data_IF_330797850047
#
_entry.id   IF_330797850047
#
_cell.length_a   1.000
_cell.length_b   1.000
_cell.length_c   1.000
_cell.angle_alpha   90.00
_cell.angle_beta   90.00
_cell.angle_gamma   90.00
#
_symmetry.space_group_name_H-M   'P 1'
#
loop_
_entity.id
_entity.type
_entity.pdbx_description
1 polymer ?
#
# COMPACT_ATOMS: atom_id res chain seq x y z
N UNK A 1 3.03 41.96 -14.11
CA UNK A 1 4.48 41.22 -14.02
C UNK A 1 4.67 41.12 -12.52
N UNK A 2 4.32 42.33 -11.05
CA UNK A 2 4.88 42.12 -9.99
C UNK A 2 3.53 41.00 -9.14
N UNK A 3 2.13 40.72 -9.86
CA UNK A 3 1.23 40.17 -9.18
C UNK A 3 1.38 38.59 -9.53
N UNK A 4 2.03 38.15 -10.21
CA UNK A 4 2.33 37.13 -11.00
C UNK A 4 3.70 36.43 -10.37
N UNK A 5 4.74 36.90 -10.31
CA UNK A 5 5.84 37.01 -9.67
C UNK A 5 5.76 36.54 -7.78
N UNK A 6 4.73 37.79 -7.48
CA UNK A 6 4.43 36.80 -5.77
C UNK A 6 3.61 35.83 -6.11
N UNK A 7 2.43 35.54 -6.83
CA UNK A 7 1.81 34.17 -7.13
C UNK A 7 2.91 33.03 -6.77
N UNK A 8 3.86 32.99 -7.72
CA UNK A 8 4.95 32.21 -8.05
C UNK A 8 5.58 32.14 -6.30
N UNK A 9 6.45 32.88 -5.58
CA UNK A 9 7.03 32.98 -4.71
C UNK A 9 6.13 32.12 -4.01
N UNK A 10 4.92 32.65 -3.40
CA UNK A 10 4.24 32.13 -2.38
C UNK A 10 3.30 30.79 -2.98
N UNK A 11 3.57 30.45 -3.79
CA UNK A 11 2.86 28.71 -4.29
C UNK A 11 5.16 28.15 -3.76
N UNK A 12 5.37 28.46 -4.73
CA UNK A 12 6.92 27.76 -4.10
C UNK A 12 7.02 28.13 -2.71
N UNK A 13 6.88 29.15 -1.85
CA UNK A 13 7.42 28.71 -0.53
C UNK A 13 6.32 27.69 -0.04
N UNK A 14 5.13 27.76 -0.17
CA UNK A 14 4.35 27.21 0.72
C UNK A 14 4.42 25.33 0.51
N UNK A 15 5.07 24.91 -0.93
CA UNK A 15 5.63 23.69 -0.98
C UNK A 15 6.71 23.47 -0.81
N UNK A 16 7.51 24.42 -0.33
CA UNK A 16 9.07 24.39 0.32
C UNK A 16 9.01 24.44 1.81
N UNK A 17 8.46 24.64 2.11
CA UNK A 17 8.00 24.75 3.69
C UNK A 17 8.05 23.98 4.54
N UNK A 18 7.82 22.52 3.90
CA UNK A 18 8.29 21.31 4.97
C UNK A 18 9.53 21.20 4.77
N UNK A 19 10.22 21.77 4.10
CA UNK A 19 11.92 21.23 4.16
C UNK A 19 12.82 22.49 4.87
N UNK A 20 12.02 23.51 5.74
CA UNK A 20 12.44 24.47 6.28
C UNK A 20 12.44 23.93 7.99
N UNK A 21 11.76 22.69 8.20
CA UNK A 21 11.90 21.94 9.34
C UNK A 21 13.32 21.20 9.07
N UNK A 22 14.11 21.41 9.95
CA UNK A 22 15.53 20.88 10.60
C UNK A 22 15.35 19.48 10.30
N UNK A 23 14.36 18.69 10.89
CA UNK A 23 14.58 17.10 11.05
C UNK A 23 14.35 16.77 9.27
N UNK A 24 13.24 17.07 8.43
CA UNK A 24 13.27 17.04 7.09
C UNK A 24 14.73 17.14 6.09
N UNK A 25 14.95 18.37 6.90
CA UNK A 25 16.66 18.76 6.30
C UNK A 25 17.59 18.27 6.07
N UNK A 26 18.06 17.32 7.40
CA UNK A 26 18.62 16.35 7.57
C UNK A 26 19.17 15.24 7.57
N UNK A 27 16.93 14.71 6.75
CA UNK A 27 16.70 13.65 6.13
C UNK A 27 17.36 13.59 4.30
N UNK A 28 17.30 15.28 3.96
CA UNK A 28 17.34 15.12 2.89
C UNK A 28 18.86 15.70 2.16
N UNK A 29 19.59 15.39 3.04
CA UNK A 29 21.43 16.54 3.04
C UNK A 29 22.20 15.38 1.95
N UNK A 30 22.01 13.94 2.64
CA UNK A 30 22.62 12.89 1.80
C UNK A 30 22.05 12.10 1.93
N UNK A 31 22.47 11.30 0.23
CA UNK A 31 21.56 9.95 -0.05
C UNK A 31 22.74 8.60 0.57
N UNK A 32 22.43 8.06 1.36
CA UNK A 32 22.57 7.05 1.98
C UNK A 32 22.12 5.26 1.77
N UNK A 33 20.90 5.82 1.25
CA UNK A 33 20.08 4.09 0.82
C UNK A 33 20.33 3.59 -0.33
N UNK A 34 20.81 4.08 -1.31
CA UNK A 34 21.57 3.33 -2.55
C UNK A 34 20.40 2.58 -3.21
N UNK A 35 19.35 3.33 -3.07
CA UNK A 35 17.66 2.92 -3.75
C UNK A 35 17.67 2.07 -5.24
N UNK A 36 18.95 2.33 -5.72
CA UNK A 36 19.08 1.21 -7.22
C UNK A 36 19.68 0.32 -6.87
N UNK A 37 21.01 0.06 -5.72
CA UNK A 37 21.03 -1.72 -5.50
C UNK A 37 20.16 -2.45 -4.77
N UNK A 38 18.80 -1.81 -4.46
CA UNK A 38 18.29 -2.97 -3.96
C UNK A 38 17.49 -4.05 -5.19
N UNK A 39 17.75 -4.21 -5.96
CA UNK A 39 17.52 -5.34 -7.29
C UNK A 39 18.78 -6.13 -7.13
N UNK A 40 20.10 -6.03 -6.90
CA UNK A 40 21.17 -6.73 -7.10
C UNK A 40 21.22 -7.41 -6.44
N UNK A 41 21.05 -7.34 -5.29
CA UNK A 41 21.37 -8.51 -3.74
C UNK A 41 20.06 -8.64 -3.03
N UNK A 42 19.74 -9.08 -1.59
CA UNK A 42 19.25 -9.46 -0.85
C UNK A 42 18.74 -8.42 -0.39
N UNK A 43 18.05 -7.30 -0.74
CA UNK A 43 17.76 -6.67 0.63
C UNK A 43 16.46 -5.93 1.23
N UNK A 44 16.50 -5.77 2.08
CA UNK A 44 15.01 -5.45 2.91
C UNK A 44 15.19 -3.70 3.61
N UNK A 45 14.19 -3.07 2.78
CA UNK A 45 13.67 -1.43 3.41
C UNK A 45 12.26 -1.70 3.88
N UNK A 46 12.98 -1.01 4.92
CA UNK A 46 11.63 -1.01 6.25
C UNK A 46 11.19 0.71 5.74
N UNK A 47 10.19 0.96 5.66
CA UNK A 47 9.62 2.47 5.34
C UNK A 47 8.59 2.60 6.68
N UNK A 48 8.62 3.05 7.35
CA UNK A 48 8.12 3.74 8.90
C UNK A 48 7.32 4.96 8.85
N UNK A 49 5.96 5.00 8.85
CA UNK A 49 5.16 6.01 8.84
C UNK A 49 4.06 6.28 9.77
N UNK A 50 4.01 7.60 10.32
CA UNK A 50 2.79 7.66 11.80
C UNK A 50 1.00 6.92 10.83
N UNK A 51 0.69 6.97 11.92
CA UNK A 51 -0.91 6.44 11.66
C UNK A 51 -1.56 7.69 11.61
N UNK A 52 -1.20 8.54 12.37
CA UNK A 52 -1.74 9.80 12.84
C UNK A 52 -1.15 11.36 12.34
N UNK A 53 -0.62 11.35 11.76
CA UNK A 53 0.37 12.52 11.31
C UNK A 53 0.93 12.37 9.89
N UNK A 54 0.03 12.84 8.94
CA UNK A 54 0.01 12.10 7.40
C UNK A 54 0.93 14.02 6.80
N UNK A 55 1.59 14.78 7.52
CA UNK A 55 2.84 16.05 7.58
C UNK A 55 2.97 15.72 6.45
N UNK A 56 3.96 14.30 6.80
CA UNK A 56 5.54 14.11 5.98
C UNK A 56 4.89 12.61 5.00
N UNK A 57 4.18 12.25 4.19
CA UNK A 57 3.75 11.41 3.63
C UNK A 57 3.93 11.51 2.43
N UNK A 58 4.13 12.87 1.64
CA UNK A 58 4.91 13.23 0.52
C UNK A 58 5.84 12.91 0.73
N UNK A 59 7.17 12.56 1.71
CA UNK A 59 8.36 12.02 1.44
C UNK A 59 8.13 10.33 1.12
N UNK A 60 7.35 9.87 2.04
CA UNK A 60 6.94 8.77 1.28
C UNK A 60 7.20 8.46 -0.42
N UNK A 61 5.54 9.19 -0.29
CA UNK A 61 5.50 8.73 -2.17
C UNK A 61 6.11 9.37 -2.68
N UNK A 62 7.22 10.19 -2.62
CA UNK A 62 8.04 10.60 -3.45
C UNK A 62 9.29 9.41 -3.41
N UNK A 63 9.59 9.15 -2.29
CA UNK A 63 10.79 8.29 -2.33
C UNK A 63 10.16 6.74 -2.87
N UNK A 64 9.26 6.36 -2.53
CA UNK A 64 8.48 5.25 -3.49
C UNK A 64 8.41 5.40 -4.72
N UNK A 65 8.50 6.55 -5.19
CA UNK A 65 8.48 7.16 -6.75
C UNK A 65 9.68 6.93 -7.67
N UNK A 66 10.67 7.16 -6.80
CA UNK A 66 11.89 7.31 -6.78
C UNK A 66 13.01 6.23 -6.65
N UNK A 67 12.41 4.79 -6.04
CA UNK A 67 12.30 3.70 -5.71
C UNK A 67 11.98 2.87 -7.02
N UNK A 68 10.88 2.81 -7.59
CA UNK A 68 10.44 2.25 -8.52
C UNK A 68 10.92 2.74 -10.03
N UNK A 69 11.20 3.95 -10.39
CA UNK A 69 11.80 4.30 -11.14
C UNK A 69 13.64 4.12 -11.35
N UNK A 70 13.98 4.34 -10.39
CA UNK A 70 16.04 3.78 -10.53
C UNK A 70 15.69 1.94 -10.34
N UNK A 71 14.64 1.88 -10.16
CA UNK A 71 14.75 0.29 -10.45
C UNK A 71 14.38 -0.26 -11.74
N UNK A 72 13.65 0.26 -11.99
CA UNK A 72 13.24 0.39 -13.60
C UNK A 72 14.69 0.47 -14.52
N UNK A 73 14.86 1.63 -14.66
CA UNK A 73 16.00 2.01 -15.05
C UNK A 73 17.48 1.26 -15.14
N UNK A 74 17.20 0.97 -13.94
CA UNK A 74 19.08 -0.05 -13.37
C UNK A 74 18.57 -1.73 -14.05
N UNK A 75 17.30 -1.82 -14.30
CA UNK A 75 16.63 -3.25 -15.16
C UNK A 75 17.27 -2.99 -16.32
N UNK A 76 16.71 -2.00 -16.88
CA UNK A 76 16.67 -1.73 -18.52
C UNK A 76 18.36 -1.30 -18.75
N UNK A 77 18.86 -1.06 -18.16
CA UNK A 77 20.25 -0.27 -18.51
C UNK A 77 21.13 -1.10 -17.80
N UNK A 78 21.18 -1.84 -17.06
CA UNK A 78 22.55 -2.56 -16.63
C UNK A 78 21.90 -4.26 -16.40
N UNK A 79 20.53 -4.95 -16.37
CA UNK A 79 20.54 -6.52 -16.59
C UNK A 79 20.16 -7.11 -17.75
N UNK A 80 19.41 -5.38 -18.83
CA UNK A 80 18.99 -6.00 -20.00
C UNK A 80 16.95 -6.10 -19.86
N UNK A 81 16.29 -5.50 -19.12
CA UNK A 81 15.55 -5.54 -18.71
C UNK A 81 14.98 -6.37 -17.31
N UNK A 82 15.50 -6.89 -16.97
CA UNK A 82 14.84 -7.97 -15.08
C UNK A 82 16.28 -7.93 -14.47
N UNK A 83 15.86 -6.97 -13.45
CA UNK A 83 16.53 -7.21 -11.89
C UNK A 83 17.08 -8.67 -11.74
N UNK A 84 18.80 -9.08 -11.17
CA UNK A 84 18.99 -10.24 -10.74
C UNK A 84 18.02 -10.83 -8.99
N UNK A 85 17.68 -9.76 -8.40
CA UNK A 85 17.02 -10.29 -7.19
C UNK A 85 15.23 -9.78 -7.62
N UNK A 86 14.48 -10.65 -7.45
CA UNK A 86 12.94 -10.39 -7.45
C UNK A 86 12.51 -9.16 -6.35
N UNK A 87 11.90 -7.74 -6.84
CA UNK A 87 12.12 -6.59 -5.82
C UNK A 87 10.35 -6.99 -5.21
N UNK A 88 10.26 -6.87 -3.93
CA UNK A 88 8.60 -7.26 -3.60
C UNK A 88 8.37 -6.04 -3.06
N UNK A 89 7.20 -5.08 -3.89
CA UNK A 89 7.02 -3.81 -2.66
C UNK A 89 5.89 -4.32 -1.88
N UNK A 90 5.44 -4.44 -0.83
CA UNK A 90 4.65 -4.74 0.32
C UNK A 90 4.39 -3.42 1.01
N UNK A 91 3.28 -3.05 0.32
CA UNK A 91 2.88 -1.58 0.42
C UNK A 91 1.42 -1.67 1.49
N UNK A 92 1.67 -2.05 2.64
CA UNK A 92 0.50 -2.01 3.97
C UNK A 92 0.28 -0.54 4.07
N UNK A 93 -1.03 -0.55 4.67
CA UNK A 93 -2.08 0.43 4.75
C UNK A 93 -1.99 1.28 3.17
N UNK A 94 -1.59 1.12 1.93
CA UNK A 94 -1.37 1.71 0.72
C UNK A 94 -2.55 3.45 0.58
N UNK A 95 -3.40 3.22 1.55
CA UNK A 95 -4.52 4.87 1.42
C UNK A 95 -3.61 5.76 2.34
N UNK A 96 -2.67 5.11 3.14
CA UNK A 96 -2.21 6.54 4.21
C UNK A 96 -1.12 6.85 3.18
N UNK A 97 -0.60 6.22 2.63
CA UNK A 97 1.02 7.10 2.32
C UNK A 97 0.72 7.88 1.29
N UNK A 98 -0.89 8.26 0.42
CA UNK A 98 -1.31 9.11 -0.27
C UNK A 98 -0.79 8.99 -1.68
N UNK A 99 -0.84 9.64 -2.32
CA UNK A 99 -0.64 9.09 -3.97
C UNK A 99 0.80 9.08 -4.97
N UNK A 100 1.05 7.89 -5.47
CA UNK A 100 2.48 8.19 -5.51
C UNK A 100 1.82 8.59 -6.62
N UNK A 101 2.89 9.39 -7.08
CA UNK A 101 3.11 9.93 -8.55
C UNK A 101 2.69 8.41 -10.20
N UNK A 102 1.88 8.67 -10.81
CA UNK A 102 1.77 7.81 -12.08
C UNK A 102 1.83 6.41 -11.78
N UNK A 103 1.09 6.04 -11.06
CA UNK A 103 1.34 4.31 -9.82
C UNK A 103 0.64 3.63 -10.88
N UNK A 104 -0.18 4.19 -11.62
CA UNK A 104 -1.22 3.61 -12.74
C UNK A 104 -0.57 2.98 -13.87
N UNK A 105 0.65 3.84 -14.06
CA UNK A 105 1.45 3.50 -15.06
C UNK A 105 2.32 2.35 -14.88
N UNK A 106 3.13 2.82 -13.50
CA UNK A 106 4.08 1.84 -13.30
C UNK A 106 3.55 0.30 -12.97
N UNK A 107 2.70 0.35 -11.92
CA UNK A 107 1.82 -0.73 -11.47
C UNK A 107 1.70 -1.82 -12.79
N UNK A 108 1.86 -1.47 -14.34
CA UNK A 108 1.51 -2.10 -15.50
C UNK A 108 2.81 -2.35 -16.14
N UNK A 109 4.13 -1.38 -15.94
CA UNK A 109 5.44 -1.75 -16.49
C UNK A 109 6.42 -2.50 -15.39
N UNK A 110 5.85 -2.82 -14.41
CA UNK A 110 6.85 -3.22 -13.30
C UNK A 110 6.93 -4.69 -13.37
N UNK A 111 6.31 -5.23 -14.08
CA UNK A 111 6.30 -6.79 -14.30
C UNK A 111 7.12 -7.67 -15.05
N UNK A 112 7.55 -7.01 -16.21
CA UNK A 112 8.25 -7.41 -16.68
C UNK A 112 10.01 -7.13 -16.21
N UNK A 113 10.20 -6.28 -15.25
CA UNK A 113 11.28 -6.14 -14.46
C UNK A 113 11.86 -6.52 -13.72
N UNK A 114 11.05 -7.95 -13.32
CA UNK A 114 11.13 -8.40 -12.08
C UNK A 114 10.78 -7.57 -10.61
N UNK A 115 9.64 -7.01 -10.70
CA UNK A 115 9.29 -6.00 -9.81
C UNK A 115 7.99 -6.29 -9.21
N UNK A 116 7.68 -6.31 -8.18
CA UNK A 116 5.86 -6.96 -7.85
C UNK A 116 5.26 -6.01 -6.60
N UNK A 117 3.74 -5.85 -6.83
CA UNK A 117 3.45 -4.72 -5.81
C UNK A 117 2.23 -5.88 -5.10
N UNK A 118 2.66 -5.77 -3.18
CA UNK A 118 1.38 -6.08 -3.04
C UNK A 118 0.47 -4.78 -2.70
N UNK A 119 -1.05 -4.31 -2.77
CA UNK A 119 -1.57 -3.37 -2.00
C UNK A 119 -2.41 -3.77 -1.08
N UNK A 120 -2.27 -3.61 0.02
CA UNK A 120 -3.19 -4.07 1.10
C UNK A 120 -3.92 -2.56 1.42
N UNK A 121 -5.22 -3.05 1.98
CA UNK A 121 -5.78 -1.74 1.44
C UNK A 121 -7.39 -2.64 2.74
N UNK A 122 -8.04 -1.78 3.52
CA UNK A 122 -8.98 -1.87 4.60
C UNK A 122 -10.24 -1.58 3.22
N UNK A 123 -10.42 -0.80 2.05
CA UNK A 123 -12.07 -1.07 1.05
C UNK A 123 -11.30 -0.15 0.04
N UNK A 124 -11.78 -0.67 -1.19
CA UNK A 124 -11.13 -0.44 -2.21
C UNK A 124 -11.76 0.74 -2.36
N UNK A 125 -12.98 1.62 -1.24
CA UNK A 125 -13.31 3.00 -1.66
C UNK A 125 -11.88 3.70 -1.06
N UNK A 126 -10.98 3.22 -0.36
CA UNK A 126 -9.96 4.81 -0.25
C UNK A 126 -9.12 4.23 -1.61
N UNK A 127 -8.78 3.57 -2.19
CA UNK A 127 -7.92 3.57 -3.57
C UNK A 127 -9.08 4.58 -4.90
N UNK A 128 -10.06 4.09 -4.76
CA UNK A 128 -10.93 5.08 -5.33
C UNK A 128 -11.11 7.05 -4.92
N UNK A 129 -10.99 6.84 -3.44
CA UNK A 129 -10.79 8.42 -2.99
C UNK A 129 -9.36 9.02 -3.57
N UNK A 130 -8.44 8.24 -3.41
CA UNK A 130 -6.77 8.59 -3.53
C UNK A 130 -6.53 8.83 -5.10
N UNK A 131 -6.73 7.72 -6.44
CA UNK A 131 -6.98 7.69 -7.54
C UNK A 131 -8.15 7.99 -8.48
N UNK A 132 -8.89 7.77 -8.05
CA UNK A 132 -10.51 8.19 -8.98
C UNK A 132 -10.39 7.09 -10.12
N UNK A 133 -10.72 7.72 -10.83
CA UNK A 133 -10.49 6.71 -11.82
C UNK A 133 -9.41 5.71 -12.36
N UNK A 134 -8.50 6.00 -12.48
CA UNK A 134 -7.07 5.34 -11.79
C UNK A 134 -6.98 4.21 -11.28
N UNK A 135 -8.11 4.33 -10.11
CA UNK A 135 -8.51 2.62 -9.44
C UNK A 135 -8.58 1.51 -9.54
N UNK A 136 -9.40 1.79 -11.16
CA UNK A 136 -10.02 0.70 -11.61
C UNK A 136 -8.87 -0.44 -12.54
N UNK A 137 -7.86 0.83 -13.15
CA UNK A 137 -6.48 0.05 -13.47
C UNK A 137 -5.48 0.25 -12.83
N UNK A 138 -5.72 -0.02 -11.52
CA UNK A 138 -4.50 -0.42 -10.47
C UNK A 138 -4.78 -1.70 -10.01
N UNK A 139 -6.11 -1.89 -9.87
CA UNK A 139 -6.70 -3.13 -9.81
C UNK A 139 -6.60 -4.16 -10.91
N UNK A 140 -7.28 -3.17 -11.85
CA UNK A 140 -7.09 -4.93 -13.06
C UNK A 140 -5.82 -5.40 -13.38
N UNK A 141 -4.45 -4.07 -13.23
CA UNK A 141 -2.98 -5.27 -13.01
C UNK A 141 -2.53 -6.06 -12.05
N UNK A 142 -3.40 -6.21 -11.07
CA UNK A 142 -3.26 -6.91 -9.97
C UNK A 142 -3.82 -8.45 -10.50
N UNK A 143 -2.99 -9.26 -10.46
CA UNK A 143 -3.82 -10.83 -10.75
C UNK A 143 -3.95 -11.68 -9.76
N UNK A 144 -4.16 -11.17 -8.73
CA UNK A 144 -4.61 -11.40 -7.88
C UNK A 144 -4.99 -10.96 -6.34
N UNK A 145 -6.47 -10.75 -5.94
CA UNK A 145 -7.46 -10.68 -5.04
C UNK A 145 -7.36 -11.22 -4.14
N UNK A 146 -6.85 -10.91 -2.77
CA UNK A 146 -7.73 -11.64 -1.47
C UNK A 146 -7.87 -10.87 -0.70
N UNK A 147 -9.65 -11.48 -0.18
CA UNK A 147 -10.49 -10.96 0.69
C UNK A 147 -10.48 -11.45 1.97
N UNK A 148 -9.59 -10.72 3.21
CA UNK A 148 -9.55 -11.52 4.38
C UNK A 148 -11.04 -11.40 5.02
N UNK A 149 -12.20 -11.14 4.79
CA UNK A 149 -13.35 -10.72 5.08
C UNK A 149 -13.33 -9.12 5.88
N UNK A 150 -14.97 -8.51 5.84
CA UNK A 150 -14.63 -7.13 5.85
C UNK A 150 -16.36 -7.07 5.22
N UNK A 151 -16.66 -5.56 6.50
CA UNK A 151 -17.57 -5.31 6.60
C UNK A 151 -17.70 -4.31 5.38
N UNK A 152 -19.35 -4.02 4.63
CA UNK A 152 -19.22 -3.05 3.63
C UNK A 152 -19.19 -3.39 2.02
N UNK A 153 -19.59 -2.37 0.96
CA UNK A 153 -19.25 -1.98 -0.14
C UNK A 153 -18.40 -3.41 -1.09
N UNK A 154 -17.27 -3.41 -0.39
CA UNK A 154 -16.51 -4.73 -1.32
C UNK A 154 -17.43 -5.98 -1.42
N UNK A 155 -18.46 -6.33 -0.25
CA UNK A 155 -18.94 -7.67 0.01
C UNK A 155 -19.81 -7.73 -1.90
N UNK A 156 -20.22 -6.52 -2.15
CA UNK A 156 -20.75 -6.46 -3.62
C UNK A 156 -20.12 -6.85 -5.12
N UNK A 157 -18.84 -6.25 -4.75
CA UNK A 157 -17.86 -6.79 -5.70
C UNK A 157 -17.14 -7.81 -5.70
N UNK A 158 -17.10 -8.57 -4.96
CA UNK A 158 -16.70 -9.90 -4.41
C UNK A 158 -17.97 -10.65 -5.03
N UNK A 159 -19.29 -10.47 -4.56
CA UNK A 159 -19.96 -11.37 -4.96
C UNK A 159 -20.53 -11.48 -6.22
N UNK A 160 -20.24 -10.51 -7.23
CA UNK A 160 -20.30 -10.36 -8.93
C UNK A 160 -19.44 -10.93 -9.42
N UNK A 161 -18.03 -10.38 -8.58
CA UNK A 161 -16.68 -11.49 -9.41
C UNK A 161 -16.71 -13.14 -8.90
N UNK A 162 -17.48 -13.43 -8.11
CA UNK A 162 -17.61 -14.93 -7.45
C UNK A 162 -19.02 -15.65 -8.83
N UNK A 163 -19.70 -14.59 -9.65
CA UNK A 163 -20.29 -15.35 -10.02
C UNK A 163 -21.85 -15.75 -9.43
N UNK A 164 -22.52 -16.51 -10.28
CA UNK A 164 -23.87 -17.42 -9.88
C UNK A 164 -23.68 -18.77 -10.31
N UNK A 165 -24.68 -19.51 -9.26
CA UNK A 165 -25.08 -20.94 -9.06
C UNK A 165 -26.41 -21.00 -10.08
N UNK A 166 -26.67 -22.07 -10.75
CA UNK A 166 -27.99 -22.50 -10.43
C UNK A 166 -28.51 -23.58 -9.87
N UNK A 167 -29.43 -22.95 -9.18
CA UNK A 167 -30.58 -23.55 -8.22
C UNK A 167 -31.90 -24.19 -8.95
N UNK A 168 -32.26 -25.56 -8.64
CA UNK A 168 -33.81 -26.03 -9.40
C UNK A 168 -34.17 -25.45 -8.31
N UNK A 169 -35.79 -24.84 -8.37
CA UNK A 169 -36.75 -24.39 -8.20
C UNK A 169 -38.26 -25.30 -8.21
N UNK A 170 -38.81 -25.99 -7.38
CA UNK A 170 -40.11 -26.82 -7.37
C UNK A 170 -41.16 -25.79 -6.61
N UNK A 171 -41.96 -25.73 -7.18
CA UNK A 171 -42.84 -24.88 -6.97
C UNK A 171 -44.38 -25.85 -6.48
N UNK A 172 -44.58 -26.54 -5.30
CA UNK A 172 -45.84 -27.00 -5.37
C UNK A 172 -46.68 -25.95 -5.11
N UNK A 173 -48.32 -25.79 -5.53
CA UNK A 173 -49.31 -25.10 -6.05
C UNK A 173 -50.24 -26.29 -5.24
N UNK A 174 -51.21 -26.06 -4.04
CA UNK A 174 -52.58 -26.96 -3.68
C UNK A 174 -53.58 -25.96 -4.36
N UNK A 175 -54.34 -26.46 -4.75
CA UNK A 175 -55.80 -25.32 -5.04
C UNK A 175 -56.81 -26.46 -4.35
N UNK A 176 -57.69 -25.89 -3.49
CA UNK A 176 -58.57 -26.30 -2.81
C UNK A 176 -59.97 -25.88 -3.26
N UNK A 177 -60.49 -26.18 -4.43
CA UNK A 177 -61.60 -26.05 -4.47
C UNK A 177 -62.61 -27.07 -4.04
N UNK A 178 -63.70 -27.53 -5.50
CA UNK A 178 -64.80 -28.28 -5.34
C UNK A 178 -64.06 -29.60 -5.49
N UNK A 179 -62.44 -29.99 -5.75
CA UNK A 179 -61.65 -30.85 -5.92
C UNK A 179 -60.27 -30.65 -5.58
N UNK A 180 -59.44 -31.02 -4.91
CA UNK A 180 -57.80 -31.06 -4.96
C UNK A 180 -57.34 -31.24 -5.88
N UNK A 181 -56.71 -29.83 -6.59
CA UNK A 181 -55.61 -30.55 -7.71
C UNK A 181 -54.19 -30.03 -7.20
N UNK A 182 -53.29 -31.04 -7.68
CA UNK A 182 -52.09 -30.46 -7.35
C UNK A 182 -51.07 -29.89 -8.51
N UNK A 183 -50.64 -28.36 -8.46
CA UNK A 183 -49.64 -28.41 -9.77
C UNK A 183 -48.27 -28.36 -8.67
N UNK A 184 -47.56 -28.70 -9.80
CA UNK A 184 -46.00 -29.27 -9.72
C UNK A 184 -45.35 -28.39 -10.80
N UNK A 185 -44.43 -26.60 -10.85
CA UNK A 185 -43.88 -25.95 -11.66
C UNK A 185 -42.20 -26.23 -10.90
N UNK A 186 -41.20 -26.31 -12.31
CA UNK A 186 -39.84 -26.67 -12.03
C UNK A 186 -39.29 -25.67 -12.95
N UNK A 187 -38.30 -25.11 -12.13
CA UNK A 187 -38.08 -23.82 -12.91
C UNK A 187 -36.56 -23.52 -12.28
N UNK A 188 -35.38 -23.71 -13.62
CA UNK A 188 -34.13 -23.47 -12.94
C UNK A 188 -33.62 -21.66 -12.86
N UNK A 189 -33.38 -21.12 -11.77
CA UNK A 189 -32.81 -19.61 -11.26
C UNK A 189 -31.02 -20.06 -11.44
N UNK A 190 -31.33 -19.00 -11.01
CA UNK A 190 -29.86 -18.59 -11.22
C UNK A 190 -29.67 -17.41 -10.07
N UNK A 191 -28.66 -18.13 -9.06
CA UNK A 191 -28.62 -17.34 -7.26
C UNK A 191 -27.36 -16.72 -7.23
N UNK A 192 -27.08 -16.07 -6.97
CA UNK A 192 -25.64 -15.64 -6.88
C UNK A 192 -24.78 -16.47 -5.41
N UNK A 193 -23.37 -17.39 -6.35
CA UNK A 193 -22.73 -18.35 -5.41
C UNK A 193 -22.19 -17.92 -3.90
N UNK A 194 -22.70 -17.00 -3.39
CA UNK A 194 -22.29 -15.96 -2.26
C UNK A 194 -22.88 -14.71 -2.26
N UNK A 195 -23.91 -14.63 -0.79
CA UNK A 195 -25.06 -13.28 -0.91
C UNK A 195 -24.17 -12.39 -0.78
N UNK A 196 -24.04 -10.96 -0.92
CA UNK A 196 -23.42 -9.79 -0.16
C UNK A 196 -23.34 -9.91 1.17
N UNK A 197 -24.67 -10.50 1.72
CA UNK A 197 -25.03 -11.14 3.54
C UNK A 197 -23.85 -11.77 4.20
N UNK A 198 -23.98 -12.93 2.96
CA UNK A 198 -23.41 -14.22 3.65
C UNK A 198 -21.57 -13.75 3.17
N UNK A 199 -21.44 -12.89 2.48
CA UNK A 199 -19.91 -12.56 2.60
C UNK A 199 -19.64 -11.34 3.85
N UNK A 200 -20.29 -10.77 4.06
CA UNK A 200 -20.20 -9.88 5.30
C UNK A 200 -20.09 -10.18 6.64
N UNK A 201 -20.96 -11.85 6.78
CA UNK A 201 -20.53 -12.02 7.84
C UNK A 201 -19.86 -13.38 7.82
N UNK A 202 -18.82 -13.64 6.44
CA UNK A 202 -17.97 -14.61 6.64
C UNK A 202 -16.99 -14.28 7.85
N UNK A 203 -16.73 -15.37 8.41
CA UNK A 203 -15.85 -16.61 9.53
C UNK A 203 -14.75 -15.29 9.27
N UNK A 204 -13.78 -14.79 10.15
CA UNK A 204 -13.17 -13.82 10.88
C UNK A 204 -11.31 -15.07 10.04
N UNK A 205 -11.97 -16.33 10.02
CA UNK A 205 -10.67 -17.78 9.85
C UNK A 205 -10.63 -17.85 8.50
N UNK A 206 -11.93 -16.95 7.84
CA UNK A 206 -11.58 -17.85 6.56
C UNK A 206 -11.35 -16.19 5.07
N UNK A 207 -11.16 -16.78 4.08
CA UNK A 207 -11.04 -16.13 3.06
C UNK A 207 -11.23 -16.35 1.64
N UNK A 208 -11.69 -15.59 0.71
CA UNK A 208 -11.44 -15.38 -0.88
C UNK A 208 -10.21 -15.46 -1.51
N UNK A 209 -9.30 -16.00 -2.24
CA UNK A 209 -8.87 -15.84 -3.36
C UNK A 209 -9.12 -16.12 -4.66
N UNK A 210 -9.32 -14.61 -5.68
CA UNK A 210 -9.15 -14.97 -6.88
C UNK A 210 -7.98 -14.70 -7.60
N UNK A 211 -7.67 -15.60 -8.17
CA UNK A 211 -5.97 -15.38 -9.14
C UNK A 211 -6.75 -15.36 -10.87
N UNK A 212 -6.14 -14.40 -11.42
CA UNK A 212 -6.19 -14.41 -13.05
C UNK A 212 -6.20 -15.70 -13.93
N UNK A 213 -7.44 -16.00 -14.55
CA UNK A 213 -7.54 -17.20 -15.35
C UNK A 213 -8.09 -18.33 -14.46
N UNK A 214 -8.16 -18.63 -12.86
CA UNK A 214 -8.94 -19.26 -12.57
C UNK A 214 -9.87 -19.20 -11.98
N UNK A 215 -10.89 -20.31 -11.35
CA UNK A 215 -12.13 -19.90 -10.32
C UNK A 215 -11.84 -19.02 -8.83
N UNK A 216 -12.48 -18.50 -8.53
CA UNK A 216 -11.91 -18.30 -6.53
C UNK A 216 -11.88 -19.46 -5.95
N UNK A 217 -11.07 -19.43 -5.10
CA UNK A 217 -11.09 -20.55 -4.01
C UNK A 217 -11.80 -19.35 -2.47
N UNK A 218 -12.29 -20.35 -1.97
CA UNK A 218 -12.49 -20.02 -0.85
C UNK A 218 -11.97 -21.36 0.24
N UNK A 219 -11.33 -20.35 1.05
CA UNK A 219 -10.05 -20.97 2.48
C UNK A 219 -10.46 -20.63 3.59
N UNK A 220 -9.35 -21.40 4.28
CA UNK A 220 -8.98 -21.18 5.86
C UNK A 220 -7.69 -19.88 5.55
N UNK A 221 -7.46 -18.89 6.62
CA UNK A 221 -6.26 -18.14 6.98
C UNK A 221 -5.45 -19.10 7.10
N UNK A 222 -4.33 -18.47 6.66
CA UNK A 222 -3.05 -19.15 7.20
C UNK A 222 -2.50 -19.46 9.34
N UNK A 223 -2.78 -20.06 9.54
CA UNK A 223 -2.09 -20.04 11.08
C UNK A 223 -0.48 -19.76 11.34
N UNK A 224 -0.67 -18.13 11.67
CA UNK A 224 0.75 -17.87 12.01
C UNK A 224 1.84 -18.36 12.69
N UNK A 225 1.02 -19.34 13.89
CA UNK A 225 1.99 -20.00 14.52
C UNK A 225 2.79 -21.62 14.56
N UNK A 226 2.02 -21.68 13.06
CA UNK A 226 2.33 -23.04 11.86
C UNK A 226 3.78 -22.63 11.56
N UNK A 227 3.95 -21.09 11.40
CA UNK A 227 5.19 -20.58 10.32
C UNK A 227 6.67 -21.09 10.84
N UNK A 228 7.62 -21.76 10.61
CA UNK A 228 8.62 -22.15 10.77
C UNK A 228 9.23 -20.85 11.82
N UNK A 229 9.36 -19.60 11.17
CA UNK A 229 10.04 -18.44 12.39
C UNK A 229 9.11 -17.72 13.13
N UNK A 230 7.97 -17.99 13.26
CA UNK A 230 6.99 -17.45 14.15
C UNK A 230 7.55 -17.49 15.31
N UNK A 231 8.78 -18.25 15.82
CA UNK A 231 9.16 -17.71 17.30
C UNK A 231 10.25 -16.57 17.32
N UNK A 232 10.31 -15.86 16.40
CA UNK A 232 10.79 -14.42 15.98
C UNK A 232 9.81 -13.18 16.19
N UNK A 233 8.57 -13.85 16.22
CA UNK A 233 7.68 -12.74 16.25
C UNK A 233 7.29 -12.20 17.54
N UNK A 234 6.92 -10.59 17.48
CA UNK A 234 6.51 -10.63 18.74
C UNK A 234 5.02 -11.07 19.56
N UNK A 235 4.57 -11.67 18.85
CA UNK A 235 3.44 -12.33 19.35
C UNK A 235 3.75 -13.73 19.93
N UNK A 236 4.89 -14.44 19.78
CA UNK A 236 5.76 -15.66 20.25
C UNK A 236 6.27 -15.60 21.45
N UNK A 237 7.08 -14.26 21.68
CA UNK A 237 7.59 -13.41 22.69
C UNK A 237 7.78 -12.28 22.79
N UNK A 238 7.08 -11.34 23.62
CA UNK A 238 6.75 -9.98 23.40
C UNK A 238 8.31 -9.40 23.63
N UNK A 239 9.36 -9.72 24.17
CA UNK A 239 10.94 -9.82 23.87
C UNK A 239 11.60 -9.56 22.72
N UNK A 240 10.80 -9.92 21.62
CA UNK A 240 11.31 -10.10 20.08
C UNK A 240 10.45 -8.37 19.31
N UNK A 241 9.72 -7.44 20.17
CA UNK A 241 8.93 -6.73 19.66
C UNK A 241 10.22 -5.77 19.27
N UNK A 242 10.51 -4.98 18.03
CA UNK A 242 10.97 -4.19 17.90
C UNK A 242 10.95 -2.87 18.52
N UNK A 243 11.54 -1.97 19.21
CA UNK A 243 11.23 -1.08 19.59
C UNK A 243 12.28 0.30 19.14
N UNK A 244 11.78 0.85 18.25
CA UNK A 244 11.58 1.93 16.67
C UNK A 244 12.95 3.13 18.33
N UNK A 245 12.50 3.26 19.02
CA UNK A 245 12.47 4.61 19.82
C UNK A 245 14.15 4.40 20.40
N UNK A 246 14.16 3.07 21.23
CA UNK A 246 15.25 2.59 21.89
C UNK A 246 16.28 2.09 20.72
N UNK A 247 16.16 1.84 19.07
CA UNK A 247 17.33 1.82 18.35
C UNK A 247 18.09 2.78 17.61
N UNK A 248 16.57 3.86 17.35
CA UNK A 248 17.32 5.26 16.75
C UNK A 248 17.99 6.25 17.87
N UNK A 249 17.50 5.73 19.01
CA UNK A 249 18.30 6.62 20.58
C UNK A 249 19.72 6.02 20.47
N UNK A 250 19.99 4.94 20.39
CA UNK A 250 21.17 3.75 19.95
C UNK A 250 22.01 4.57 18.75
N UNK A 251 21.58 4.29 17.87
CA UNK A 251 21.91 4.90 16.58
C UNK A 251 22.55 6.51 17.09
N UNK A 252 21.74 7.60 16.77
CA UNK A 252 22.13 8.50 17.54
C UNK A 252 23.41 8.94 18.18
N UNK A 253 23.29 7.87 19.41
CA UNK A 253 24.54 8.27 20.27
C UNK A 253 25.42 7.33 19.76
N UNK A 254 25.51 6.53 19.15
CA UNK A 254 26.69 6.05 18.25
C UNK A 254 26.86 7.24 17.06
N UNK A 255 26.40 7.52 16.23
CA UNK A 255 26.46 8.95 15.51
C UNK A 255 27.15 9.96 16.21
N UNK A 256 27.00 10.14 17.47
CA UNK A 256 27.53 11.35 18.04
C UNK A 256 28.58 10.70 18.93
N UNK A 257 28.64 9.32 19.00
CA UNK A 257 30.42 8.75 19.47
C UNK A 257 31.00 8.99 18.46
N UNK A 258 30.90 8.89 17.18
CA UNK A 258 31.63 8.53 15.80
C UNK A 258 32.00 10.66 15.26
N UNK A 259 30.97 11.48 15.86
CA UNK A 259 31.41 12.91 15.28
C UNK A 259 32.26 13.39 16.67
N UNK A 260 32.53 12.93 18.07
CA UNK A 260 32.85 13.02 18.88
C UNK A 260 34.61 12.47 18.92
N UNK A 261 35.10 12.86 17.84
CA UNK A 261 36.92 13.50 18.53
C UNK A 261 37.51 13.63 16.99
N UNK A 262 37.49 15.21 16.93
CA UNK A 262 38.74 15.66 16.21
C UNK A 262 38.36 16.46 14.66
N UNK A 263 37.56 16.76 14.52
CA UNK A 263 36.57 17.82 13.48
C UNK A 263 36.09 19.25 13.95
N UNK A 264 37.59 19.91 13.63
CA UNK A 264 37.31 21.25 13.94
C UNK A 264 36.00 21.94 12.83
N UNK A 265 35.13 22.52 13.28
CA UNK A 265 34.56 23.12 12.47
C UNK A 265 34.27 24.63 12.75
N UNK A 266 33.85 25.91 11.75
CA UNK A 266 34.13 27.16 12.00
C UNK A 266 32.00 27.61 12.32
N UNK A 267 32.26 27.98 13.16
CA UNK A 267 30.91 28.57 13.23
C UNK A 267 30.51 29.85 13.19
N UNK A 268 30.07 29.94 12.26
CA UNK A 268 29.32 31.41 11.94
C UNK A 268 27.99 32.19 12.43
N UNK A 269 28.32 32.89 13.45
CA UNK A 269 27.24 33.25 13.73
C UNK A 269 26.85 34.51 12.63
N UNK A 270 25.99 34.48 12.11
CA UNK A 270 25.21 35.56 11.27
C UNK A 270 24.45 36.18 12.02
N UNK A 271 24.65 37.52 12.49
CA UNK A 271 23.94 38.59 13.17
C UNK A 271 22.95 39.41 11.95
N UNK A 272 21.87 39.01 12.06
CA UNK A 272 20.33 39.59 11.32
C UNK A 272 20.17 41.24 11.93
N UNK A 273 20.95 41.31 12.67
CA UNK A 273 20.75 43.23 13.10
C UNK A 273 20.73 44.47 12.12
N UNK A 274 20.78 43.78 10.54
CA UNK A 274 20.97 44.55 10.04
C UNK A 274 19.78 44.53 8.69
N UNK A 275 18.19 44.59 9.16
CA UNK A 275 17.52 44.49 8.04
C UNK A 275 16.58 45.79 7.86
N UNK A 276 17.38 46.83 8.53
CA UNK A 276 16.71 47.85 8.82
C UNK A 276 17.81 49.08 8.25
N UNK A 277 17.68 49.03 7.39
CA UNK A 277 18.32 50.21 6.11
C UNK A 277 18.10 50.39 4.64
N UNK A 278 16.80 50.47 4.22
CA UNK A 278 16.67 50.57 2.97
C UNK A 278 15.22 51.32 2.66
N UNK A 279 14.73 52.50 3.10
CA UNK A 279 13.77 53.60 2.46
C UNK A 279 14.75 53.77 1.18
#
# INVERSE_FOLDING_TARGET
>A
AGKTRSSILISCGARLAPFDIREVRELMEDDEMELDTIGDEKTILFLIMSDTDTTFNFILAMLQSQLINLLCDRADDKYGGRLPVHVRLILDEFANIGQIPNFDKLIATIRSREISASIILQSQSQLKAIYKDAAEIISDNCDSVLFLSGRGKNAKEISDALGKETIDSFNISENRGSQTSHGLNYQKLGKALMSEDEIAIMDGGRCILQLRGVRPFFSEKFDITKHPHYKYLADADKKNAFDVDKFLSTLRRKRQQVVAQDESFDLYEIDLSDENAAE
#
